data_IF_174081536997
#
_entry.id   IF_174081536997
#
_cell.length_a   1.000
_cell.length_b   1.000
_cell.length_c   1.000
_cell.angle_alpha   90.00
_cell.angle_beta   90.00
_cell.angle_gamma   90.00
#
_symmetry.space_group_name_H-M   'P 1'
#
loop_
_entity.id
_entity.type
_entity.pdbx_description
1 polymer ?
#
# COMPACT_ATOMS: atom_id res chain seq x y z
N UNK A 1 18.14 39.82 -0.54
CA UNK A 1 18.48 38.31 -0.51
C UNK A 1 16.74 37.72 0.36
N UNK A 2 16.48 37.28 -1.54
CA UNK A 2 15.00 36.11 -0.67
C UNK A 2 15.35 34.42 -1.16
N UNK A 3 15.09 33.94 0.05
CA UNK A 3 15.15 32.42 -0.05
C UNK A 3 14.00 32.05 -0.86
N UNK A 4 14.54 31.31 -1.65
CA UNK A 4 12.80 30.97 -2.56
C UNK A 4 12.92 29.40 -2.80
N UNK A 5 11.76 28.31 -2.33
CA UNK A 5 11.37 27.04 -2.74
C UNK A 5 10.76 26.60 -3.41
N UNK A 6 11.00 26.02 -4.96
CA UNK A 6 10.12 25.83 -5.61
C UNK A 6 10.54 23.92 -6.07
N UNK A 7 9.05 22.83 -6.06
CA UNK A 7 9.00 21.95 -6.29
C UNK A 7 9.33 22.24 -7.93
N UNK A 8 10.43 20.68 -8.14
CA UNK A 8 10.97 20.46 -9.43
C UNK A 8 10.62 19.35 -10.12
N UNK A 9 10.52 18.41 -9.45
CA UNK A 9 10.20 17.09 -9.37
C UNK A 9 9.09 16.14 -8.63
N UNK A 10 8.96 15.56 -9.68
CA UNK A 10 7.48 14.76 -9.02
C UNK A 10 7.84 13.07 -9.78
N UNK A 11 8.37 12.12 -8.57
CA UNK A 11 8.89 11.02 -8.54
C UNK A 11 8.02 9.99 -8.36
N UNK A 12 7.43 9.27 -9.27
CA UNK A 12 6.25 7.78 -9.04
C UNK A 12 7.49 6.86 -8.80
N UNK A 13 7.76 6.50 -7.46
CA UNK A 13 8.38 5.11 -7.58
C UNK A 13 7.97 3.76 -7.46
N UNK A 14 7.48 3.14 -8.38
CA UNK A 14 6.83 1.57 -8.46
C UNK A 14 8.05 0.87 -8.21
N UNK A 15 8.79 0.37 -6.99
CA UNK A 15 9.45 -0.72 -6.74
C UNK A 15 8.63 -1.93 -6.82
N UNK A 16 9.16 -2.78 -7.57
CA UNK A 16 8.87 -3.98 -7.57
C UNK A 16 9.68 -5.11 -6.30
N UNK A 17 9.63 -5.61 -5.42
CA UNK A 17 10.47 -6.62 -4.27
C UNK A 17 11.56 -6.09 -4.81
N UNK A 18 12.19 -5.86 -4.01
CA UNK A 18 14.00 -6.69 -3.69
C UNK A 18 15.17 -4.81 -4.27
N UNK A 19 14.75 -4.10 -4.67
CA UNK A 19 15.91 -3.19 -5.18
C UNK A 19 15.94 -2.30 -3.92
N UNK A 20 17.19 -2.46 -3.76
CA UNK A 20 17.75 -1.15 -2.96
C UNK A 20 17.46 0.10 -2.66
N UNK A 21 16.40 0.68 -2.70
CA UNK A 21 15.47 1.93 -2.66
C UNK A 21 14.81 1.45 -1.47
N UNK A 22 15.00 2.10 -0.25
CA UNK A 22 14.06 1.92 0.89
C UNK A 22 12.41 2.84 0.81
N UNK A 23 12.28 3.49 -0.38
CA UNK A 23 10.58 4.20 -0.14
C UNK A 23 10.47 3.91 -1.93
N UNK A 24 8.99 3.10 -1.29
CA UNK A 24 8.05 2.41 -2.42
C UNK A 24 6.78 3.91 -2.38
N UNK A 25 6.39 4.42 -3.34
CA UNK A 25 5.64 5.52 -3.80
C UNK A 25 5.72 6.92 -4.38
N UNK A 26 5.32 7.77 -3.85
CA UNK A 26 4.92 9.50 -4.92
C UNK A 26 5.90 10.01 -4.06
N UNK A 27 7.13 10.88 -4.67
CA UNK A 27 7.74 12.15 -3.82
C UNK A 27 8.22 12.80 -4.57
N UNK A 28 7.95 14.17 -4.02
CA UNK A 28 8.81 15.20 -4.38
C UNK A 28 9.82 15.70 -4.22
N UNK A 29 10.50 16.29 -4.85
CA UNK A 29 11.57 17.29 -4.65
C UNK A 29 11.61 18.49 -4.63
N UNK A 30 12.13 19.77 -3.62
CA UNK A 30 12.26 20.79 -4.15
C UNK A 30 13.44 21.64 -4.26
N UNK A 31 13.83 22.30 -5.18
CA UNK A 31 14.91 23.24 -5.80
C UNK A 31 14.84 24.41 -4.77
N UNK A 32 15.80 24.81 -4.09
CA UNK A 32 15.91 26.13 -3.22
C UNK A 32 16.55 27.05 -4.26
N UNK A 33 16.43 28.39 -4.27
CA UNK A 33 17.59 29.18 -4.21
C UNK A 33 17.24 30.26 -3.91
N UNK A 34 18.63 31.09 -3.90
CA UNK A 34 18.71 32.28 -3.69
C UNK A 34 18.46 33.42 -4.10
N UNK A 35 17.48 34.48 -4.43
CA UNK A 35 17.04 34.95 -5.18
C UNK A 35 17.54 36.67 -4.81
N UNK A 36 18.78 37.17 -5.73
CA UNK A 36 19.29 38.42 -5.12
C UNK A 36 18.89 39.42 -7.14
N UNK A 37 18.30 40.60 -6.43
CA UNK A 37 18.07 41.68 -7.27
C UNK A 37 17.56 40.75 -8.71
N UNK A 38 16.53 40.25 -8.44
CA UNK A 38 16.08 39.01 -9.62
C UNK A 38 16.60 37.81 -10.35
N UNK A 39 18.26 38.37 -10.02
CA UNK A 39 19.24 37.16 -10.40
C UNK A 39 18.98 35.87 -9.88
N UNK A 40 19.21 34.83 -10.20
CA UNK A 40 18.99 33.31 -9.05
C UNK A 40 20.60 33.03 -8.65
N UNK A 41 20.69 32.83 -7.46
CA UNK A 41 21.74 32.36 -7.60
C UNK A 41 22.43 30.95 -6.39
N UNK A 42 22.61 29.79 -7.15
CA UNK A 42 22.86 28.41 -6.48
C UNK A 42 21.12 27.80 -6.88
N UNK A 43 21.46 26.52 -6.95
CA UNK A 43 20.04 25.59 -6.35
C UNK A 43 20.92 24.53 -5.61
N UNK A 44 19.69 24.14 -4.50
CA UNK A 44 20.06 22.63 -3.63
C UNK A 44 18.45 22.22 -4.17
N UNK A 45 18.79 20.85 -4.22
CA UNK A 45 17.67 20.30 -4.25
C UNK A 45 17.78 19.24 -2.84
N UNK A 46 16.07 19.53 -2.42
CA UNK A 46 16.35 18.48 -0.82
C UNK A 46 16.18 16.98 -1.37
N UNK A 47 16.08 16.50 -0.50
CA UNK A 47 15.90 15.26 -0.39
C UNK A 47 14.25 14.80 -0.75
N UNK A 48 14.56 13.22 -1.41
CA UNK A 48 13.09 13.08 -1.83
C UNK A 48 12.09 12.79 -0.45
N UNK A 49 10.91 13.68 -0.65
CA UNK A 49 9.80 13.96 0.27
C UNK A 49 8.66 12.45 0.11
N UNK A 50 8.51 11.42 1.01
CA UNK A 50 7.38 10.71 0.50
C UNK A 50 6.18 11.93 1.00
N UNK A 51 5.08 11.99 -0.28
CA UNK A 51 3.59 12.36 -0.37
C UNK A 51 2.69 12.17 0.63
N UNK A 52 3.06 10.65 1.23
CA UNK A 52 2.00 10.49 2.17
C UNK A 52 2.28 10.57 3.14
N UNK A 53 3.22 11.19 3.91
CA UNK A 53 3.40 12.07 4.85
C UNK A 53 4.02 14.02 4.86
N UNK A 54 3.16 14.31 3.22
CA UNK A 54 3.08 15.61 3.36
C UNK A 54 1.96 15.80 3.25
N UNK A 55 1.63 17.34 3.51
CA UNK A 55 0.64 18.21 3.59
C UNK A 55 -0.20 18.72 2.49
N UNK A 56 -0.99 18.21 2.26
CA UNK A 56 -1.94 18.36 0.53
C UNK A 56 -1.49 19.91 0.55
N UNK A 57 -1.81 20.37 1.07
CA UNK A 57 -1.53 22.02 0.55
C UNK A 57 -0.07 22.28 0.23
N UNK A 58 0.96 21.86 0.93
CA UNK A 58 2.09 21.73 0.84
C UNK A 58 2.28 21.50 -0.82
N UNK A 59 1.36 19.90 -0.97
CA UNK A 59 1.68 19.26 -2.16
C UNK A 59 1.23 20.14 -3.51
N UNK A 60 -0.04 20.69 -3.12
CA UNK A 60 -0.91 21.90 -4.19
C UNK A 60 0.11 23.00 -4.40
N UNK A 61 0.60 23.80 -3.34
CA UNK A 61 1.47 24.99 -3.84
C UNK A 61 2.55 24.58 -4.73
N UNK A 62 2.87 23.01 -4.57
CA UNK A 62 3.82 22.27 -4.93
C UNK A 62 4.19 22.57 -6.62
N UNK A 63 3.27 21.06 -6.52
CA UNK A 63 3.14 20.57 -7.79
C UNK A 63 1.96 21.23 -8.92
N UNK A 64 0.97 21.97 -8.38
CA UNK A 64 -0.16 22.36 -9.17
C UNK A 64 -1.55 21.24 -8.62
N UNK A 65 -2.37 21.62 -8.67
CA UNK A 65 -3.77 20.74 -8.40
C UNK A 65 -4.39 19.64 -8.79
N UNK A 66 -3.56 19.49 -10.37
CA UNK A 66 -3.74 18.41 -11.03
C UNK A 66 -2.80 17.71 -10.41
N UNK A 67 -1.07 17.59 -10.28
CA UNK A 67 -0.70 16.63 -9.21
C UNK A 67 -1.04 16.42 -8.57
N UNK A 68 -1.54 17.25 -7.26
CA UNK A 68 -2.03 17.02 -5.82
C UNK A 68 -3.34 15.93 -6.07
N UNK A 69 -4.03 16.88 -7.34
CA UNK A 69 -5.08 15.03 -7.15
C UNK A 69 -4.50 13.93 -7.45
N UNK A 70 -4.18 13.83 -8.31
CA UNK A 70 -3.53 12.42 -8.82
C UNK A 70 -2.92 11.66 -7.27
N UNK A 71 -1.90 12.34 -6.94
CA UNK A 71 -1.30 11.93 -5.69
C UNK A 71 -1.93 11.26 -4.46
N UNK A 72 -3.58 12.20 -3.98
CA UNK A 72 -4.61 11.87 -3.65
C UNK A 72 -5.14 10.39 -4.18
N UNK A 73 -5.27 10.54 -5.32
CA UNK A 73 -6.07 9.40 -5.75
C UNK A 73 -5.26 8.26 -6.00
N UNK A 74 -4.08 8.33 -6.24
CA UNK A 74 -3.30 6.92 -6.11
C UNK A 74 -2.67 6.63 -4.73
N UNK A 75 -2.92 7.49 -3.29
CA UNK A 75 -2.95 7.34 -2.34
C UNK A 75 -4.34 6.74 -1.96
N UNK A 76 -4.91 6.87 -2.13
CA UNK A 76 -6.66 6.45 -1.71
C UNK A 76 -6.70 5.10 -2.61
N UNK A 77 -6.40 4.81 -3.96
CA UNK A 77 -6.41 3.75 -4.45
C UNK A 77 -5.23 2.38 -3.73
N UNK A 78 -4.51 2.71 -3.54
CA UNK A 78 -3.55 1.66 -2.85
C UNK A 78 -3.58 1.66 -1.12
N UNK A 79 -4.27 2.35 -0.58
CA UNK A 79 -4.92 2.23 0.76
C UNK A 79 -6.09 1.15 0.37
N UNK A 80 -6.84 1.69 -0.37
CA UNK A 80 -7.82 0.54 -0.75
C UNK A 80 -7.42 -1.14 -1.45
N UNK A 81 -6.52 -1.37 -1.89
CA UNK A 81 -5.89 -2.05 -2.89
C UNK A 81 -5.20 -2.95 -1.22
N UNK A 82 -4.67 -2.24 -0.04
CA UNK A 82 -4.72 -2.86 1.32
C UNK A 82 -5.42 -3.33 2.05
N UNK A 83 -6.68 -2.52 2.03
CA UNK A 83 -7.77 -3.34 2.82
C UNK A 83 -8.68 -4.10 1.61
N UNK A 84 -8.48 -4.76 0.82
CA UNK A 84 -8.49 -5.58 0.12
C UNK A 84 -8.20 -6.82 0.08
N UNK A 85 -6.50 -6.57 0.24
CA UNK A 85 -5.75 -7.51 0.43
C UNK A 85 -5.36 -8.29 1.89
N UNK A 86 -5.95 -7.75 3.06
CA UNK A 86 -6.13 -8.37 4.33
C UNK A 86 -7.91 -8.61 4.34
N UNK A 87 -8.68 -7.98 3.78
CA UNK A 87 -9.78 -9.05 3.91
C UNK A 87 -9.87 -10.51 2.78
N UNK A 88 -8.92 -10.53 1.88
CA UNK A 88 -8.85 -11.74 1.17
C UNK A 88 -7.99 -12.58 2.15
N UNK A 89 -7.05 -12.16 2.86
CA UNK A 89 -6.19 -13.00 3.65
C UNK A 89 -7.12 -13.50 4.84
N UNK A 90 -7.82 -12.81 5.67
CA UNK A 90 -8.96 -13.45 6.57
C UNK A 90 -9.79 -14.04 5.75
N UNK A 91 -10.49 -14.00 4.85
CA UNK A 91 -11.00 -15.01 3.88
C UNK A 91 -10.53 -16.64 3.75
N UNK A 92 -9.32 -16.37 3.58
CA UNK A 92 -8.43 -17.39 3.00
C UNK A 92 -7.96 -18.26 4.67
N UNK A 93 -8.15 -17.75 5.64
CA UNK A 93 -8.15 -18.12 6.60
C UNK A 93 -9.55 -18.72 7.78
N UNK A 94 -10.43 -18.33 7.04
CA UNK A 94 -12.22 -18.74 7.12
C UNK A 94 -11.92 -19.75 6.52
N UNK A 95 -11.79 -20.10 4.86
CA UNK A 95 -12.10 -20.87 4.49
C UNK A 95 -10.81 -22.41 4.50
N UNK A 96 -9.88 -22.14 5.01
CA UNK A 96 -9.25 -23.19 5.79
C UNK A 96 -9.93 -23.71 7.08
N UNK A 97 -10.11 -22.96 8.35
CA UNK A 97 -10.87 -23.21 8.86
C UNK A 97 -11.76 -24.58 8.38
N UNK A 98 -12.96 -23.76 7.89
CA UNK A 98 -14.14 -24.31 7.15
C UNK A 98 -13.87 -25.63 6.49
N UNK A 99 -12.46 -25.77 5.69
CA UNK A 99 -12.23 -27.40 5.10
C UNK A 99 -12.02 -27.74 5.78
N UNK A 100 -11.68 -27.76 7.30
CA UNK A 100 -10.42 -28.53 8.42
C UNK A 100 -12.04 -28.96 9.20
N UNK A 101 -12.69 -28.20 9.22
CA UNK A 101 -14.26 -28.82 9.81
C UNK A 101 -14.81 -29.48 8.53
N UNK A 102 -15.26 -29.57 7.44
CA UNK A 102 -15.48 -30.93 6.62
C UNK A 102 -14.70 -32.11 6.80
N UNK A 103 -13.25 -31.80 6.79
CA UNK A 103 -12.59 -33.17 7.15
C UNK A 103 -12.71 -33.77 8.14
N UNK A 104 -12.97 -33.35 9.24
CA UNK A 104 -13.28 -33.71 10.51
C UNK A 104 -14.83 -34.00 10.68
N UNK A 105 -15.68 -33.63 9.99
CA UNK A 105 -17.07 -34.08 10.10
C UNK A 105 -17.14 -35.39 9.04
N UNK A 106 -16.21 -35.32 7.60
CA UNK A 106 -16.51 -36.25 7.29
C UNK A 106 -15.68 -37.68 8.08
N UNK A 107 -14.65 -37.47 8.53
CA UNK A 107 -14.22 -38.49 8.92
C UNK A 107 -15.40 -39.13 10.13
N UNK A 108 -15.45 -38.21 11.06
CA UNK A 108 -16.56 -38.77 12.25
C UNK A 108 -18.11 -39.40 11.43
N UNK A 109 -18.15 -38.94 10.24
CA UNK A 109 -19.32 -39.76 9.66
C UNK A 109 -18.76 -41.38 8.79
N UNK A 110 -17.43 -41.46 8.57
CA UNK A 110 -16.88 -42.81 8.30
C UNK A 110 -17.08 -43.78 9.74
N UNK A 111 -16.64 -43.12 10.66
CA UNK A 111 -16.68 -44.04 11.75
C UNK A 111 -17.87 -44.42 12.30
N UNK A 112 -19.27 -43.61 12.64
CA UNK A 112 -20.07 -43.92 12.97
C UNK A 112 -20.81 -44.95 12.08
N UNK A 113 -20.54 -45.06 10.17
CA UNK A 113 -20.95 -45.75 9.34
C UNK A 113 -20.15 -47.16 9.65
N UNK A 114 -19.19 -47.18 10.04
CA UNK A 114 -18.57 -48.58 10.67
C UNK A 114 -18.97 -49.10 11.57
N UNK A 115 -19.39 -48.10 12.49
CA UNK A 115 -20.17 -48.64 13.78
C UNK A 115 -21.67 -49.12 13.52
N UNK A 116 -22.14 -48.50 12.62
CA UNK A 116 -23.77 -49.39 12.17
C UNK A 116 -23.24 -50.84 11.85
N UNK A 117 -21.91 -50.74 10.71
CA UNK A 117 -22.33 -51.91 9.95
C UNK A 117 -21.64 -53.12 10.72
N UNK A 118 -20.97 -52.49 12.09
CA UNK A 118 -20.28 -53.73 12.56
C UNK A 118 -21.49 -54.33 13.44
N UNK A 119 -22.40 -53.35 14.15
CA UNK A 119 -23.50 -53.77 14.73
C UNK A 119 -24.46 -54.57 14.54
N UNK A 120 -24.87 -54.20 13.00
CA UNK A 120 -25.81 -55.02 12.17
C UNK A 120 -25.30 -56.46 11.64
N UNK A 121 -23.85 -56.57 11.84
CA UNK A 121 -23.47 -57.85 11.88
C UNK A 121 -23.15 -59.02 12.70
N UNK A 122 -24.14 -58.34 14.03
CA UNK A 122 -23.47 -58.55 15.39
C UNK A 122 -24.76 -59.47 15.35
N UNK A 123 -25.94 -58.90 15.20
CA UNK A 123 -27.51 -59.60 15.32
C UNK A 123 -27.01 -60.57 14.04
#
# INVERSE_FOLDING_TARGET
>A
MIKREIPSELLFRFSADGDSYKVTGAHYKTLTFIELDGEQFGHKESDALDISLADPDAIEAALGALNTALVVEVGQQRAQIQMLGDELTTERERLAVANDEVARLNALLEELQMQIALAAASD
#
